data_IF_879161868333
#
_entry.id   IF_879161868333
#
_cell.length_a   1.000
_cell.length_b   1.000
_cell.length_c   1.000
_cell.angle_alpha   90.00
_cell.angle_beta   90.00
_cell.angle_gamma   90.00
#
_symmetry.space_group_name_H-M   'P 1'
#
loop_
_entity.id
_entity.type
_entity.pdbx_description
1 polymer ?
#
# COMPACT_ATOMS: atom_id res chain seq x y z
N UNK A 1 -1.90 22.49 11.31
CA UNK A 1 -1.92 20.81 11.74
C UNK A 1 -1.74 20.81 13.29
N UNK A 2 -2.00 19.92 14.12
CA UNK A 2 -1.60 19.21 15.13
C UNK A 2 -1.24 17.94 15.21
N UNK A 3 -0.10 17.60 16.08
CA UNK A 3 0.58 16.24 16.01
C UNK A 3 0.30 15.41 17.45
N UNK A 4 0.10 14.13 17.32
CA UNK A 4 -0.26 13.69 18.45
C UNK A 4 0.86 12.35 18.34
N UNK A 5 1.23 12.35 19.70
CA UNK A 5 2.40 11.03 19.58
C UNK A 5 2.05 9.95 20.41
N UNK A 6 0.91 10.19 21.22
CA UNK A 6 -0.07 8.90 22.06
C UNK A 6 -0.95 8.47 21.39
N UNK A 7 -1.44 7.28 21.52
CA UNK A 7 -3.26 6.72 21.29
C UNK A 7 -4.01 7.93 21.82
N UNK A 8 -3.84 8.08 23.16
CA UNK A 8 -4.72 9.04 24.05
C UNK A 8 -5.44 10.42 23.20
N UNK A 9 -3.76 11.16 22.94
CA UNK A 9 -4.55 12.78 22.49
C UNK A 9 -4.85 12.53 20.79
N UNK A 10 -4.50 11.12 20.19
CA UNK A 10 -5.24 10.98 19.03
C UNK A 10 -6.95 10.73 18.90
N UNK A 11 -7.23 9.87 19.82
CA UNK A 11 -8.31 9.76 20.28
C UNK A 11 -9.34 11.05 21.02
N UNK A 12 -8.96 11.38 22.18
CA UNK A 12 -9.12 12.88 22.34
C UNK A 12 -9.51 14.28 21.12
N UNK A 13 -8.34 14.12 20.06
CA UNK A 13 -9.26 14.97 19.02
C UNK A 13 -9.80 14.56 18.55
N UNK A 14 -9.96 12.76 18.17
CA UNK A 14 -10.80 12.35 17.24
C UNK A 14 -12.25 12.34 17.81
N UNK A 15 -12.46 12.21 19.07
CA UNK A 15 -13.67 12.20 19.81
C UNK A 15 -14.32 13.72 19.40
N UNK A 16 -13.60 14.53 20.04
CA UNK A 16 -13.83 15.82 19.65
C UNK A 16 -14.50 16.17 18.29
N UNK A 17 -13.98 15.91 17.22
CA UNK A 17 -14.45 16.15 15.90
C UNK A 17 -15.59 15.00 15.55
N UNK A 18 -15.86 13.80 16.07
CA UNK A 18 -16.93 13.31 16.33
C UNK A 18 -17.86 13.62 16.85
N UNK A 19 -18.06 14.03 18.28
CA UNK A 19 -18.97 14.99 19.21
C UNK A 19 -19.88 16.06 18.38
N UNK A 20 -18.55 16.94 17.44
CA UNK A 20 -19.14 18.48 16.30
C UNK A 20 -19.98 17.15 14.99
N UNK A 21 -20.27 15.57 14.92
CA UNK A 21 -20.41 15.16 13.99
C UNK A 21 -20.01 15.26 12.58
N UNK A 22 -18.73 15.53 12.62
CA UNK A 22 -17.36 15.57 11.70
C UNK A 22 -17.27 14.39 11.06
N UNK A 23 -17.04 14.02 9.73
CA UNK A 23 -16.14 13.15 9.24
C UNK A 23 -15.29 13.18 9.06
N UNK A 24 -14.50 12.16 9.67
CA UNK A 24 -13.06 11.31 9.59
C UNK A 24 -12.18 10.72 8.71
N UNK A 25 -11.36 10.46 7.60
CA UNK A 25 -10.42 10.31 7.20
C UNK A 25 -8.85 9.67 7.65
N UNK A 26 -8.50 8.88 7.27
CA UNK A 26 -7.47 8.14 7.68
C UNK A 26 -6.72 7.73 6.56
N UNK A 27 -5.24 8.30 7.02
CA UNK A 27 -4.37 7.75 5.37
C UNK A 27 -3.42 7.37 6.73
N UNK A 28 -3.36 5.94 6.41
CA UNK A 28 -1.84 4.93 6.75
C UNK A 28 -1.13 4.80 5.97
N UNK A 29 0.33 5.78 6.76
CA UNK A 29 1.45 5.56 6.22
C UNK A 29 2.64 5.28 7.14
N UNK A 30 3.51 5.06 6.62
CA UNK A 30 4.77 4.49 6.92
C UNK A 30 6.01 5.79 7.24
N UNK A 31 5.93 6.88 6.93
CA UNK A 31 6.85 7.86 7.01
C UNK A 31 7.36 8.26 5.62
N UNK A 32 8.24 8.91 5.39
CA UNK A 32 8.88 9.15 4.09
C UNK A 32 7.98 9.24 3.09
N UNK A 33 7.52 10.30 2.84
CA UNK A 33 6.22 10.46 1.71
C UNK A 33 6.47 11.03 0.59
N UNK A 34 5.54 10.99 -0.26
CA UNK A 34 5.94 11.49 -1.82
C UNK A 34 4.86 11.87 -2.42
N UNK A 35 4.96 11.88 -3.64
CA UNK A 35 3.50 12.56 -4.01
C UNK A 35 2.04 11.39 -4.43
N UNK A 36 2.67 10.27 -4.27
CA UNK A 36 1.49 8.89 -4.05
C UNK A 36 1.28 9.33 -2.70
N UNK A 37 1.91 9.43 -1.59
CA UNK A 37 1.02 10.11 -0.88
C UNK A 37 -0.05 10.98 -0.20
N UNK A 38 0.65 12.01 -0.98
CA UNK A 38 -0.06 13.37 -0.89
C UNK A 38 -1.25 13.24 -1.68
N UNK A 39 -1.18 12.18 -2.96
CA UNK A 39 -2.80 12.44 -3.49
C UNK A 39 -3.33 11.28 -2.89
N UNK A 40 -3.29 10.64 -1.74
CA UNK A 40 -3.87 10.03 -0.57
C UNK A 40 -4.86 11.07 0.48
N UNK A 41 -3.86 12.11 0.15
CA UNK A 41 -4.19 12.86 1.81
C UNK A 41 -5.20 13.78 0.90
N UNK A 42 -4.67 14.54 -0.02
CA UNK A 42 -5.76 15.84 -0.86
C UNK A 42 -6.88 15.12 -1.51
N UNK A 43 -7.11 13.35 -1.61
CA UNK A 43 -8.21 12.46 -1.51
C UNK A 43 -9.37 12.85 -0.54
N UNK A 44 -8.37 12.28 0.78
CA UNK A 44 -9.27 12.28 1.82
C UNK A 44 -9.66 13.96 2.19
N UNK A 45 -8.92 14.63 2.48
CA UNK A 45 -9.17 16.21 2.56
C UNK A 45 -10.49 16.51 1.98
N UNK A 46 -10.42 16.19 0.21
CA UNK A 46 -11.83 16.66 -0.53
C UNK A 46 -12.96 15.50 -0.21
N UNK A 47 -13.29 14.55 0.81
CA UNK A 47 -14.04 13.87 0.96
C UNK A 47 -14.74 13.57 2.11
N UNK A 48 -13.14 14.08 3.27
CA UNK A 48 -14.09 13.97 4.50
C UNK A 48 -13.78 15.10 5.32
N UNK A 49 -14.26 15.95 6.72
CA UNK A 49 -14.40 16.99 7.45
C UNK A 49 -12.80 17.31 8.04
N UNK A 50 -12.65 16.32 8.79
CA UNK A 50 -11.13 16.39 8.97
C UNK A 50 -10.19 14.94 8.72
N UNK A 51 -9.15 14.94 8.49
CA UNK A 51 -8.20 13.89 8.10
C UNK A 51 -6.61 13.64 8.74
N UNK A 52 -7.16 12.27 9.56
CA UNK A 52 -5.65 12.29 10.41
C UNK A 52 -4.69 10.83 9.57
N UNK A 53 -3.50 11.48 9.18
CA UNK A 53 -2.51 11.01 9.14
C UNK A 53 -1.64 10.11 9.81
N UNK A 54 -1.32 8.72 9.67
CA UNK A 54 -0.74 8.42 10.46
C UNK A 54 0.88 7.99 10.06
N UNK A 55 1.77 8.64 10.54
CA UNK A 55 3.64 8.14 10.16
C UNK A 55 4.06 7.63 11.22
N UNK A 56 3.80 5.92 10.79
CA UNK A 56 4.41 5.02 11.82
C UNK A 56 4.80 4.04 10.90
N UNK A 57 6.14 3.26 10.76
CA UNK A 57 7.07 2.50 10.58
C UNK A 57 6.46 1.40 11.83
N UNK A 58 5.81 0.78 11.07
CA UNK A 58 5.36 -0.49 11.86
C UNK A 58 6.57 -1.96 11.73
N UNK A 59 6.57 -1.94 12.63
CA UNK A 59 8.09 -3.05 12.98
C UNK A 59 8.09 -4.79 12.79
N UNK A 60 6.44 -4.43 13.03
CA UNK A 60 5.69 -6.49 13.05
C UNK A 60 5.48 -6.85 11.51
N UNK A 61 5.28 -5.69 10.75
CA UNK A 61 5.08 -6.08 9.29
C UNK A 61 6.56 -6.24 9.03
N UNK A 62 7.40 -6.41 9.30
CA UNK A 62 8.83 -6.96 8.21
C UNK A 62 9.53 -7.73 8.93
N UNK A 63 9.80 -8.68 7.57
CA UNK A 63 10.65 -9.93 8.83
C UNK A 63 12.30 -9.43 8.86
N UNK A 64 13.08 -10.84 9.21
CA UNK A 64 14.48 -10.29 10.31
C UNK A 64 15.57 -9.19 9.28
N UNK A 65 15.32 -10.35 8.21
CA UNK A 65 16.39 -9.58 6.55
C UNK A 65 15.50 -8.42 5.99
N UNK A 66 14.29 -7.84 6.16
CA UNK A 66 14.34 -7.05 5.25
C UNK A 66 14.64 -5.37 5.86
N UNK A 67 14.09 -4.53 5.33
CA UNK A 67 14.61 -3.17 4.92
C UNK A 67 14.47 -2.43 6.56
N UNK A 68 13.52 -3.06 7.12
CA UNK A 68 13.13 -1.98 8.56
C UNK A 68 14.30 -1.02 9.27
N UNK A 69 15.15 -1.31 9.38
CA UNK A 69 16.55 -0.55 9.66
C UNK A 69 16.99 0.52 9.11
N UNK A 70 17.24 0.25 7.70
CA UNK A 70 17.15 1.17 6.57
C UNK A 70 16.21 1.94 6.29
N UNK A 71 15.17 1.78 6.39
CA UNK A 71 14.06 2.34 6.02
C UNK A 71 14.26 3.89 5.92
N UNK A 72 13.77 5.00 5.02
CA UNK A 72 14.31 6.22 5.37
C UNK A 72 13.04 6.65 5.85
N UNK A 73 13.11 7.68 6.65
CA UNK A 73 12.75 8.62 7.85
C UNK A 73 13.35 10.25 7.49
N UNK A 74 12.13 10.96 7.52
CA UNK A 74 12.36 12.46 6.93
C UNK A 74 11.15 13.28 7.98
N UNK A 75 10.92 13.18 8.89
CA UNK A 75 9.70 13.69 9.92
C UNK A 75 8.89 15.05 9.68
N UNK A 76 10.36 15.39 9.66
CA UNK A 76 10.12 17.32 8.80
C UNK A 76 10.05 17.43 8.07
N UNK A 77 10.09 16.82 7.00
CA UNK A 77 9.33 16.82 5.26
C UNK A 77 8.32 16.34 5.18
N UNK A 78 7.71 14.84 6.23
CA UNK A 78 6.18 14.61 5.98
C UNK A 78 5.30 15.26 6.57
N UNK A 79 5.76 15.66 7.47
CA UNK A 79 4.98 17.06 8.58
C UNK A 79 4.40 18.03 7.64
N UNK A 80 5.58 18.59 6.72
CA UNK A 80 5.56 19.77 5.69
C UNK A 80 4.61 19.26 4.77
N UNK A 81 5.10 18.43 4.16
CA UNK A 81 3.58 17.41 2.98
C UNK A 81 2.45 17.04 3.48
N UNK A 82 2.49 16.58 4.49
CA UNK A 82 1.15 16.84 5.49
C UNK A 82 0.08 17.69 5.35
N UNK A 83 0.89 18.78 5.96
CA UNK A 83 0.26 20.30 6.60
C UNK A 83 0.27 20.88 4.81
N UNK A 84 0.86 20.91 4.28
CA UNK A 84 0.72 21.63 2.63
C UNK A 84 -0.61 20.75 2.32
N UNK A 85 -0.60 19.45 2.28
CA UNK A 85 -1.69 18.38 1.87
C UNK A 85 -3.67 18.96 2.19
N UNK A 86 -2.82 19.83 3.39
CA UNK A 86 -4.35 20.14 4.18
C UNK A 86 -4.99 19.10 5.12
N UNK A 87 -4.22 18.16 5.65
CA UNK A 87 -4.97 16.70 6.66
C UNK A 87 -4.81 17.79 8.16
N UNK A 88 -5.85 17.59 9.12
CA UNK A 88 -6.14 18.03 10.58
C UNK A 88 -4.68 17.48 11.41
N UNK A 89 -4.53 16.20 11.49
CA UNK A 89 -3.69 15.66 12.54
C UNK A 89 -2.83 15.02 11.68
N UNK A 90 -1.30 14.67 12.36
CA UNK A 90 -0.37 14.25 12.41
C UNK A 90 -0.46 12.60 13.15
N UNK A 91 -0.34 11.79 13.29
CA UNK A 91 -0.40 10.54 14.38
C UNK A 91 0.78 9.72 14.11
N UNK A 92 2.10 10.09 15.23
CA UNK A 92 3.28 9.55 14.58
C UNK A 92 3.93 9.42 16.31
N UNK A 93 2.70 8.05 16.76
CA UNK A 93 3.37 7.39 17.97
C UNK A 93 4.85 6.77 17.42
N UNK A 94 5.38 6.18 18.81
CA UNK A 94 6.47 5.23 19.16
C UNK A 94 6.05 3.92 19.06
N UNK A 95 6.65 2.79 18.83
CA UNK A 95 6.58 1.56 18.32
C UNK A 95 5.50 0.85 20.22
N UNK A 96 5.89 1.58 20.94
CA UNK A 96 5.91 1.06 22.53
C UNK A 96 4.06 1.24 22.61
N UNK A 97 3.81 2.61 21.89
CA UNK A 97 2.26 3.37 22.07
C UNK A 97 1.32 2.36 21.45
N UNK A 98 1.99 1.61 20.34
CA UNK A 98 0.87 0.67 19.49
C UNK A 98 0.91 -0.73 20.02
N UNK A 99 1.98 -1.40 21.05
CA UNK A 99 2.12 -2.91 21.11
C UNK A 99 3.03 -2.61 22.47
N UNK A 100 2.34 -2.72 23.29
CA UNK A 100 2.61 -3.29 24.91
C UNK A 100 3.88 -4.29 24.97
N UNK A 101 4.54 -4.09 25.60
CA UNK A 101 5.74 -5.46 26.29
C UNK A 101 5.02 -7.00 25.95
N UNK A 102 3.60 -6.91 26.55
CA UNK A 102 3.30 -8.20 26.85
C UNK A 102 1.97 -8.18 25.58
N UNK A 103 2.10 -7.39 24.55
CA UNK A 103 0.94 -7.89 22.98
C UNK A 103 0.61 -8.63 22.84
N UNK A 104 -0.43 -9.50 22.59
CA UNK A 104 -0.67 -11.08 22.83
C UNK A 104 -1.78 -11.21 21.08
N UNK A 105 -2.35 -10.21 21.16
CA UNK A 105 -3.73 -10.05 20.28
C UNK A 105 -2.56 -9.86 19.15
N UNK A 106 -2.85 -10.16 17.65
CA UNK A 106 -3.33 -10.31 16.22
C UNK A 106 -4.16 -10.46 15.44
N UNK A 107 -4.31 -9.38 14.19
CA UNK A 107 -5.55 -9.81 13.41
C UNK A 107 -4.96 -10.62 11.79
N UNK A 108 -5.16 -11.97 11.92
CA UNK A 108 -4.71 -12.59 10.86
C UNK A 108 -6.12 -12.07 9.65
N UNK A 109 -5.53 -12.81 8.13
CA UNK A 109 -6.72 -12.50 7.08
C UNK A 109 -5.99 -13.83 6.23
N UNK A 110 -6.71 -14.64 6.06
CA UNK A 110 -6.08 -16.41 5.66
C UNK A 110 -6.83 -16.46 4.08
N UNK A 111 -6.18 -16.97 3.21
CA UNK A 111 -6.19 -17.43 1.90
C UNK A 111 -5.58 -16.21 1.13
N UNK A 112 -6.29 -14.80 1.03
CA UNK A 112 -5.75 -13.96 -0.16
C UNK A 112 -4.72 -13.23 0.76
N UNK A 113 -3.64 -13.65 1.47
CA UNK A 113 -2.64 -13.35 1.99
C UNK A 113 -1.70 -14.65 1.66
N UNK A 114 -2.20 -15.42 1.24
CA UNK A 114 -0.89 -16.89 0.62
C UNK A 114 -0.21 -16.99 -0.82
N UNK A 115 -0.69 -15.92 -1.38
CA UNK A 115 -0.49 -15.70 -2.83
C UNK A 115 0.44 -14.39 -2.95
N UNK A 116 1.26 -13.79 -4.23
CA UNK A 116 1.77 -12.76 -4.62
C UNK A 116 2.64 -12.39 -3.43
N UNK A 117 2.76 -11.53 -2.88
CA UNK A 117 3.27 -11.01 -1.34
C UNK A 117 4.01 -11.54 -0.96
N UNK A 118 2.46 -12.81 -0.27
CA UNK A 118 2.10 -13.46 1.00
C UNK A 118 3.21 -14.64 0.78
N UNK A 119 3.66 -15.15 -0.38
CA UNK A 119 4.31 -15.95 -0.26
C UNK A 119 5.87 -16.11 -0.15
N UNK A 120 6.10 -14.78 -0.53
CA UNK A 120 7.61 -14.13 -0.20
C UNK A 120 7.53 -13.41 1.21
N UNK A 121 6.46 -12.91 1.72
CA UNK A 121 6.78 -12.52 3.21
C UNK A 121 5.51 -13.26 4.36
N UNK A 122 5.44 -14.21 4.35
CA UNK A 122 4.27 -14.46 5.32
C UNK A 122 4.20 -14.20 6.43
N UNK A 123 4.91 -13.11 7.44
CA UNK A 123 4.19 -12.40 8.03
C UNK A 123 3.81 -11.23 7.77
N UNK A 124 3.98 -10.79 6.52
CA UNK A 124 3.85 -9.16 6.26
C UNK A 124 2.17 -8.74 6.69
N UNK A 125 1.01 -9.62 6.15
CA UNK A 125 -0.13 -9.07 6.03
C UNK A 125 -0.19 -9.29 8.05
N UNK A 126 -0.48 -10.06 8.38
CA UNK A 126 -0.76 -10.12 10.12
C UNK A 126 -0.30 -9.16 10.78
N UNK A 127 1.09 -8.40 10.21
CA UNK A 127 1.49 -6.90 10.45
C UNK A 127 0.21 -5.75 10.56
N UNK A 128 0.34 -6.28 9.11
CA UNK A 128 -0.39 -4.80 8.14
C UNK A 128 -1.88 -4.43 8.87
N UNK A 129 -2.96 -6.00 8.94
CA UNK A 129 -3.85 -5.96 9.21
C UNK A 129 -3.75 -5.22 10.85
N UNK A 130 -2.80 -6.03 11.35
CA UNK A 130 -2.60 -5.78 13.15
C UNK A 130 -2.76 -4.24 13.14
N UNK A 131 -1.70 -3.52 12.08
CA UNK A 131 -1.41 -2.20 12.64
C UNK A 131 -2.55 -1.22 12.20
N UNK A 132 -3.39 -1.74 11.16
CA UNK A 132 -4.65 -1.12 10.32
C UNK A 132 -5.83 -0.94 11.13
N UNK A 133 -6.34 -2.34 11.75
CA UNK A 133 -6.78 -2.25 12.73
C UNK A 133 -7.07 -1.32 14.06
N UNK A 134 -5.88 -1.21 14.64
CA UNK A 134 -5.65 -0.07 15.59
C UNK A 134 -5.77 1.49 15.24
N UNK A 135 -5.06 1.66 13.75
CA UNK A 135 -5.42 2.74 13.13
C UNK A 135 -6.44 3.22 13.27
N UNK A 136 -7.05 1.99 12.65
CA UNK A 136 -9.21 2.46 12.03
C UNK A 136 -9.55 2.59 13.43
N UNK A 137 -9.58 1.74 14.38
CA UNK A 137 -9.87 1.47 16.53
C UNK A 137 -9.60 3.06 16.79
N UNK A 138 -8.40 3.78 16.75
CA UNK A 138 -8.02 4.67 17.13
C UNK A 138 -8.61 6.00 16.53
N UNK A 139 -8.71 5.92 14.80
CA UNK A 139 -9.67 7.25 14.19
C UNK A 139 -10.43 7.35 14.60
N UNK A 140 -11.42 5.77 14.82
CA UNK A 140 -12.97 5.77 14.27
C UNK A 140 -13.49 6.80 12.93
N UNK A 141 -12.41 6.63 12.19
CA UNK A 141 -12.66 6.68 10.81
C UNK A 141 -13.64 5.89 10.05
N UNK A 142 -14.65 7.32 8.72
CA UNK A 142 -15.36 6.93 8.14
C UNK A 142 -15.08 6.30 7.17
N UNK A 143 -14.03 7.20 6.58
CA UNK A 143 -12.78 6.35 5.31
C UNK A 143 -11.50 6.04 5.51
N UNK A 144 -10.94 5.03 5.09
CA UNK A 144 -9.59 4.92 5.19
C UNK A 144 -9.15 4.75 3.64
N UNK A 145 -8.13 5.63 3.27
CA UNK A 145 -7.35 5.47 2.23
C UNK A 145 -6.15 4.87 1.59
N UNK A 146 -5.79 4.13 0.65
CA UNK A 146 -4.88 3.13 0.51
C UNK A 146 -4.45 3.03 -0.69
N UNK A 147 -3.19 3.35 -1.08
CA UNK A 147 -2.97 3.30 -2.52
C UNK A 147 -2.95 1.89 -3.70
N UNK A 148 -3.33 1.72 -4.88
CA UNK A 148 -3.47 0.63 -5.66
C UNK A 148 -2.15 0.29 -6.10
N UNK A 149 -1.60 0.85 -5.39
CA UNK A 149 0.07 0.21 -5.64
C UNK A 149 0.36 -0.81 -4.87
N UNK A 150 -0.06 -0.87 -3.76
CA UNK A 150 -0.22 -2.27 -3.05
C UNK A 150 -1.83 -2.87 -2.66
N UNK A 151 -1.65 -3.47 -4.03
CA UNK A 151 -3.16 -3.86 -4.32
C UNK A 151 -3.45 -4.85 -3.92
N UNK A 152 -2.54 -5.95 -3.12
CA UNK A 152 -3.08 -6.86 -2.79
C UNK A 152 -2.95 -6.63 -1.06
N UNK A 153 -2.45 -5.76 -0.75
CA UNK A 153 -2.85 -5.28 1.04
C UNK A 153 -4.06 -3.81 0.68
N UNK A 154 -4.87 -4.01 -0.18
CA UNK A 154 -5.90 -2.89 -0.45
C UNK A 154 -7.05 -3.90 -0.09
N UNK A 155 -7.10 -5.24 -0.86
CA UNK A 155 -7.54 -6.77 -0.69
C UNK A 155 -7.89 -6.89 0.37
N UNK A 156 -7.06 -7.27 0.77
CA UNK A 156 -6.18 -7.27 2.17
C UNK A 156 -7.25 -6.77 3.37
N UNK A 157 -7.11 -5.32 3.22
CA UNK A 157 -7.76 -4.56 4.10
C UNK A 157 -9.13 -4.16 3.61
N UNK A 158 -9.85 -4.48 2.44
CA UNK A 158 -10.87 -4.44 2.34
C UNK A 158 -11.67 -5.90 3.19
N UNK A 159 -10.86 -7.08 3.13
CA UNK A 159 -11.43 -8.37 3.50
C UNK A 159 -11.71 -8.25 5.14
N UNK A 160 -10.77 -7.54 5.74
CA UNK A 160 -10.14 -7.61 6.83
C UNK A 160 -12.06 -6.95 7.56
N UNK A 161 -12.30 -5.76 6.80
CA UNK A 161 -13.04 -4.80 7.50
C UNK A 161 -14.61 -5.31 7.18
N UNK A 162 -15.17 -6.04 5.77
CA UNK A 162 -15.80 -6.36 5.41
C UNK A 162 -15.81 -7.87 6.59
N UNK A 163 -15.12 -8.71 6.86
CA UNK A 163 -15.54 -9.47 7.34
C UNK A 163 -15.64 -9.59 9.60
N UNK A 164 -14.97 -8.25 9.51
CA UNK A 164 -14.95 -7.84 10.99
C UNK A 164 -16.19 -6.90 11.14
N UNK A 165 -17.16 -6.51 10.31
CA UNK A 165 -17.71 -5.63 10.02
C UNK A 165 -17.66 -4.20 10.69
N UNK A 166 -16.66 -3.65 10.19
CA UNK A 166 -15.74 -2.43 10.62
C UNK A 166 -16.61 -1.44 10.02
N UNK A 167 -17.17 -0.58 10.64
CA UNK A 167 -17.81 0.68 10.05
C UNK A 167 -16.91 1.52 9.61
N UNK A 168 -15.93 1.35 8.43
CA UNK A 168 -15.37 2.23 7.65
C UNK A 168 -15.24 2.15 6.23
N UNK A 169 -15.20 2.66 5.50
CA UNK A 169 -15.18 2.45 3.85
C UNK A 169 -13.58 2.76 3.49
N UNK A 170 -13.25 1.80 3.17
CA UNK A 170 -11.98 1.38 2.18
C UNK A 170 -11.85 1.96 0.83
N UNK A 171 -11.04 3.10 0.74
CA UNK A 171 -11.60 3.66 -0.86
C UNK A 171 -10.02 3.58 -1.20
N UNK A 172 -9.56 2.80 -2.12
CA UNK A 172 -8.70 3.00 -3.27
C UNK A 172 -8.39 4.02 -3.96
N UNK A 173 -6.94 4.41 -3.79
CA UNK A 173 -6.54 5.45 -4.83
C UNK A 173 -5.39 4.86 -5.96
N UNK A 174 -6.00 5.88 -7.66
CA UNK A 174 -5.00 5.42 -8.50
C UNK A 174 -3.28 5.27 -8.05
N UNK A 175 -2.71 4.39 -8.78
CA UNK A 175 -1.17 4.51 -8.90
C UNK A 175 -0.55 5.67 -9.57
N UNK A 176 0.26 6.81 -8.46
CA UNK A 176 0.91 7.72 -9.09
C UNK A 176 2.30 7.51 -9.47
N UNK A 177 2.73 7.81 -10.73
CA UNK A 177 3.83 7.79 -11.28
C UNK A 177 4.59 8.81 -11.56
N UNK A 178 6.09 8.47 -11.80
CA UNK A 178 6.90 9.52 -12.27
C UNK A 178 6.61 9.70 -13.75
N UNK A 179 6.96 10.75 -14.20
CA UNK A 179 6.58 11.26 -15.92
C UNK A 179 7.73 10.45 -16.71
N UNK A 180 8.74 9.27 -16.42
CA UNK A 180 9.22 8.69 -17.34
C UNK A 180 8.37 6.81 -16.71
N UNK A 181 7.26 6.90 -16.09
CA UNK A 181 6.02 6.20 -15.80
C UNK A 181 6.49 5.23 -15.12
N UNK A 182 7.60 5.30 -13.81
CA UNK A 182 7.98 4.22 -12.76
C UNK A 182 6.73 4.86 -11.58
N UNK A 183 6.67 3.46 -11.18
CA UNK A 183 5.74 3.43 -9.74
C UNK A 183 6.66 4.65 -8.46
N UNK A 184 5.87 5.64 -7.92
CA UNK A 184 6.56 6.39 -6.64
C UNK A 184 6.53 5.16 -5.69
N UNK A 185 7.87 5.20 -4.90
CA UNK A 185 7.79 4.51 -3.93
C UNK A 185 9.28 5.23 -3.21
N UNK A 186 8.79 4.71 -1.86
CA UNK A 186 9.86 5.41 -1.36
C UNK A 186 11.27 4.39 -1.39
N UNK A 187 10.73 3.18 -1.80
CA UNK A 187 12.11 2.79 -2.18
C UNK A 187 12.98 3.23 -3.43
N UNK A 188 12.08 4.01 -3.93
CA UNK A 188 12.76 4.33 -5.49
C UNK A 188 14.19 5.34 -4.90
N UNK A 189 14.00 5.93 -3.91
CA UNK A 189 15.57 6.31 -3.43
C UNK A 189 16.46 5.58 -3.12
N UNK A 190 16.95 3.88 -2.82
CA UNK A 190 17.90 3.09 -3.02
C UNK A 190 18.56 3.07 -4.11
N UNK A 191 17.56 3.29 -5.12
CA UNK A 191 18.47 2.83 -6.72
C UNK A 191 19.12 3.57 -7.20
N UNK A 192 20.35 3.41 -7.68
CA UNK A 192 21.55 4.49 -8.38
C UNK A 192 20.62 4.72 -9.32
N UNK A 193 21.40 5.79 -10.34
CA UNK A 193 21.31 6.07 -11.69
C UNK A 193 20.64 4.94 -12.59
N UNK A 194 21.64 4.50 -12.80
CA UNK A 194 21.74 2.63 -13.87
C UNK A 194 20.30 2.03 -13.26
N UNK A 195 20.12 1.78 -12.02
CA UNK A 195 18.82 0.95 -11.74
C UNK A 195 17.62 1.49 -11.66
N UNK A 196 17.72 2.78 -11.55
CA UNK A 196 16.28 3.42 -11.52
C UNK A 196 16.36 3.59 -13.54
N UNK A 197 17.48 3.99 -14.63
CA UNK A 197 16.77 3.30 -15.87
C UNK A 197 16.34 2.11 -16.29
N UNK A 198 16.55 1.38 -15.55
CA UNK A 198 17.03 -0.24 -15.19
C UNK A 198 15.44 -0.33 -14.70
N UNK A 199 14.88 0.31 -13.87
CA UNK A 199 13.94 -0.01 -13.11
C UNK A 199 12.18 0.15 -14.03
N UNK A 200 12.50 1.24 -15.15
CA UNK A 200 11.62 1.30 -16.30
C UNK A 200 10.56 0.28 -16.74
N UNK A 201 11.49 -1.10 -16.74
CA UNK A 201 10.82 -2.21 -17.39
C UNK A 201 9.65 -2.51 -16.32
N UNK A 202 9.51 -2.32 -15.39
CA UNK A 202 8.62 -2.98 -14.75
C UNK A 202 6.89 -2.16 -15.35
N UNK A 203 7.12 -0.54 -15.29
CA UNK A 203 5.90 0.28 -15.99
C UNK A 203 5.81 -0.41 -17.76
N UNK A 204 7.22 -0.69 -18.29
CA UNK A 204 7.04 -1.30 -19.97
C UNK A 204 6.02 -2.29 -19.69
N UNK A 205 6.18 -3.30 -18.82
CA UNK A 205 5.79 -4.66 -18.36
C UNK A 205 4.73 -4.60 -18.73
N UNK A 206 3.93 -3.86 -17.47
CA UNK A 206 2.55 -3.09 -17.20
C UNK A 206 1.88 -2.85 -18.33
N UNK A 207 2.78 -1.81 -19.05
CA UNK A 207 1.40 -1.13 -20.07
C UNK A 207 1.46 -2.60 -20.90
N UNK A 208 2.22 -3.36 -21.56
CA UNK A 208 2.19 -4.75 -22.67
C UNK A 208 1.25 -5.44 -22.15
N UNK A 209 1.32 -5.97 -20.64
CA UNK A 209 0.21 -7.04 -20.22
C UNK A 209 -1.47 -6.09 -20.08
N UNK A 210 -1.32 -5.01 -19.78
CA UNK A 210 -2.46 -4.10 -20.37
C UNK A 210 -3.03 -3.88 -21.56
N UNK A 211 -2.03 -3.58 -22.61
CA UNK A 211 -2.48 -3.66 -23.84
C UNK A 211 -2.82 -4.65 -24.45
N UNK A 212 -2.33 -6.07 -24.40
CA UNK A 212 -2.86 -7.37 -24.93
C UNK A 212 -4.51 -7.67 -24.08
N UNK A 213 -4.49 -7.00 -22.63
CA UNK A 213 -6.00 -7.17 -22.57
C UNK A 213 -6.84 -6.63 -23.39
N UNK A 214 -7.04 -5.28 -23.54
CA UNK A 214 -7.33 -4.20 -23.99
C UNK A 214 -7.53 -4.76 -25.34
N UNK A 215 -7.12 -5.30 -26.56
CA UNK A 215 -7.18 -5.91 -27.87
C UNK A 215 -7.88 -7.45 -27.46
N UNK A 216 -7.95 -7.77 -26.33
CA UNK A 216 -8.86 -8.70 -26.01
C UNK A 216 -7.99 -10.48 -25.75
N UNK A 217 -6.78 -10.21 -25.48
CA UNK A 217 -5.85 -11.21 -24.83
C UNK A 217 -6.65 -11.93 -23.56
N UNK A 218 -7.11 -12.65 -23.25
CA UNK A 218 -7.54 -13.22 -21.68
C UNK A 218 -6.28 -14.80 -21.08
N UNK A 219 -5.77 -15.33 -22.00
CA UNK A 219 -5.29 -16.23 -21.59
C UNK A 219 -3.92 -15.58 -20.92
N UNK A 220 -4.29 -16.10 -19.39
CA UNK A 220 -2.87 -15.64 -18.43
C UNK A 220 -1.40 -15.83 -18.71
N UNK A 221 -1.37 -17.17 -19.37
CA UNK A 221 0.16 -17.55 -20.11
C UNK A 221 0.35 -16.67 -21.27
N UNK A 222 0.40 -16.20 -22.34
CA UNK A 222 0.04 -15.67 -22.76
C UNK A 222 0.51 -14.14 -22.28
N UNK A 223 -0.61 -13.57 -21.83
CA UNK A 223 -0.10 -12.03 -21.21
C UNK A 223 1.20 -11.80 -20.40
N UNK A 224 1.16 -12.73 -19.08
CA UNK A 224 2.53 -12.69 -18.42
C UNK A 224 3.51 -13.71 -19.02
N UNK A 225 3.34 -14.09 -20.30
CA UNK A 225 4.69 -14.85 -20.81
C UNK A 225 5.72 -13.55 -21.48
N UNK A 226 4.46 -12.46 -22.13
CA UNK A 226 4.98 -11.15 -22.49
C UNK A 226 5.74 -10.10 -21.85
N UNK A 227 4.80 -10.05 -20.43
CA UNK A 227 5.45 -9.41 -19.16
C UNK A 227 6.63 -9.68 -18.79
N UNK A 228 6.57 -10.78 -18.76
CA UNK A 228 7.96 -11.76 -18.21
C UNK A 228 8.98 -11.50 -19.10
N UNK A 229 9.10 -12.05 -20.43
CA UNK A 229 9.99 -11.35 -21.77
C UNK A 229 10.72 -10.04 -21.61
N UNK A 230 9.56 -8.90 -21.41
CA UNK A 230 10.14 -7.35 -21.33
C UNK A 230 11.23 -7.49 -20.35
N UNK A 231 10.59 -7.67 -18.46
CA UNK A 231 11.40 -8.15 -17.84
C UNK A 231 13.21 -8.57 -17.84
N UNK A 232 12.47 -9.86 -18.35
CA UNK A 232 14.06 -10.55 -18.63
C UNK A 232 15.13 -10.27 -19.69
N UNK A 233 15.02 -9.04 -20.46
CA UNK A 233 15.64 -8.42 -20.81
C UNK A 233 16.49 -7.69 -20.83
N UNK A 234 16.25 -6.51 -19.20
CA UNK A 234 16.59 -6.42 -18.56
C UNK A 234 17.78 -6.84 -17.98
N UNK A 235 19.24 -7.06 -17.78
CA UNK A 235 20.05 -7.62 -16.72
C UNK A 235 20.59 -7.35 -15.53
N UNK A 236 19.66 -6.24 -14.79
CA UNK A 236 19.65 -5.44 -13.51
C UNK A 236 18.28 -6.06 -12.88
N UNK A 237 17.27 -6.41 -13.70
CA UNK A 237 16.10 -6.93 -13.17
C UNK A 237 16.19 -8.92 -12.93
N UNK A 238 15.47 -9.21 -11.71
CA UNK A 238 15.24 -10.32 -11.24
C UNK A 238 13.60 -10.58 -10.81
N UNK A 239 13.30 -11.14 -11.37
CA UNK A 239 11.89 -11.61 -10.92
C UNK A 239 11.38 -12.11 -9.56
N UNK A 240 11.14 -11.33 -9.06
CA UNK A 240 10.30 -12.68 -7.80
C UNK A 240 9.02 -12.92 -8.23
N UNK A 241 7.94 -12.50 -8.80
CA UNK A 241 6.71 -12.98 -9.59
C UNK A 241 6.39 -11.85 -10.36
N UNK A 242 5.60 -12.52 -11.60
CA UNK A 242 4.96 -12.25 -12.16
C UNK A 242 3.70 -12.88 -12.65
N UNK A 243 2.20 -12.51 -11.75
CA UNK A 243 1.32 -13.46 -11.60
C UNK A 243 -0.51 -12.43 -11.90
N UNK A 244 -1.14 -13.17 -12.27
CA UNK A 244 -2.65 -13.14 -12.55
C UNK A 244 -3.27 -13.65 -11.68
N UNK A 245 -4.12 -13.05 -10.87
CA UNK A 245 -5.26 -13.49 -9.87
C UNK A 245 -6.43 -13.47 -9.96
N UNK A 246 -7.54 -13.58 -9.38
CA UNK A 246 -8.72 -12.63 -9.61
C UNK A 246 -9.21 -11.53 -8.82
N UNK A 247 -9.51 -10.76 -8.80
CA UNK A 247 -9.54 -9.43 -8.13
C UNK A 247 -10.33 -9.48 -6.93
N UNK A 248 -11.29 -10.33 -6.67
CA UNK A 248 -12.19 -10.37 -5.59
C UNK A 248 -11.09 -11.26 -3.97
N UNK A 249 -10.66 -12.32 -4.77
CA UNK A 249 -10.25 -13.80 -4.27
C UNK A 249 -8.67 -13.84 -4.12
N UNK A 250 -8.00 -12.62 -4.96
CA UNK A 250 -6.54 -13.49 -4.58
C UNK A 250 -5.98 -14.06 -5.34
N UNK A 251 -6.91 -15.44 -5.87
CA UNK A 251 -6.36 -16.45 -6.28
C UNK A 251 -6.07 -16.57 -8.10
N UNK A 252 -4.57 -17.33 -8.32
CA UNK A 252 -4.51 -17.50 -9.75
C UNK A 252 -5.33 -18.07 -10.14
N UNK A 253 -5.56 -17.22 -12.07
CA UNK A 253 -6.29 -17.48 -12.96
C UNK A 253 -5.53 -18.09 -13.86
N UNK A 254 -6.12 -18.69 -14.86
CA UNK A 254 -5.35 -19.11 -16.22
C UNK A 254 -6.55 -18.14 -17.52
N UNK A 255 -7.38 -17.64 -17.45
CA UNK A 255 -7.89 -17.24 -18.14
C UNK A 255 -8.47 -16.09 -17.27
N UNK A 256 -8.42 -14.56 -18.02
CA UNK A 256 -9.37 -13.85 -17.44
C UNK A 256 -10.99 -13.80 -17.95
N UNK A 257 -11.77 -14.62 -17.03
CA UNK A 257 -13.21 -14.08 -17.47
C UNK A 257 -14.09 -13.35 -16.54
N UNK A 258 -13.34 -12.93 -15.61
CA UNK A 258 -14.14 -12.27 -14.45
C UNK A 258 -12.90 -10.46 -14.37
N UNK A 259 -12.81 -10.05 -13.12
CA UNK A 259 -11.95 -8.61 -13.08
C UNK A 259 -10.87 -9.22 -12.54
N UNK A 260 -9.78 -8.63 -12.79
CA UNK A 260 -8.24 -9.74 -12.77
C UNK A 260 -7.18 -8.56 -12.02
N UNK A 261 -6.28 -8.89 -10.79
CA UNK A 261 -5.15 -8.33 -10.40
C UNK A 261 -4.00 -9.32 -11.70
N UNK A 262 -3.14 -8.45 -12.02
CA UNK A 262 -2.09 -8.38 -13.04
C UNK A 262 -1.27 -7.62 -12.35
N UNK A 263 -0.10 -8.58 -11.25
CA UNK A 263 0.61 -7.68 -10.54
C UNK A 263 2.04 -8.61 -10.62
N UNK A 264 3.13 -7.72 -10.20
CA UNK A 264 4.38 -8.09 -9.92
C UNK A 264 5.37 -7.37 -8.67
N UNK A 265 6.44 -8.32 -8.52
CA UNK A 265 7.22 -7.85 -7.42
C UNK A 265 9.11 -8.54 -8.55
N UNK A 266 9.72 -7.18 -8.88
CA UNK A 266 10.77 -7.27 -9.65
C UNK A 266 11.96 -6.98 -8.34
N UNK A 267 13.03 -7.50 -8.42
CA UNK A 267 14.32 -6.84 -8.00
C UNK A 267 14.81 -6.23 -9.02
N UNK A 268 15.32 -5.09 -8.64
CA UNK A 268 16.74 -4.66 -9.60
C UNK A 268 17.61 -3.92 -9.03
N UNK A 269 18.74 -4.77 -8.98
CA UNK A 269 19.78 -4.79 -8.69
C UNK A 269 19.16 -5.64 -6.69
N UNK A 270 19.56 -4.99 -5.37
CA UNK A 270 19.07 -5.55 -4.33
C UNK A 270 17.65 -4.91 -4.12
N UNK A 271 16.95 -4.10 -4.68
CA UNK A 271 15.89 -3.22 -4.50
C UNK A 271 14.71 -3.60 -5.14
N UNK A 272 13.69 -4.33 -4.08
CA UNK A 272 12.51 -4.97 -4.38
C UNK A 272 11.39 -3.59 -4.44
N UNK A 273 11.00 -3.76 -6.10
CA UNK A 273 9.90 -3.19 -6.68
C UNK A 273 8.60 -3.85 -6.63
N UNK A 274 7.31 -3.52 -6.92
CA UNK A 274 5.92 -3.98 -7.46
C UNK A 274 4.90 -2.73 -7.97
N UNK A 275 4.82 -3.33 -8.74
CA UNK A 275 4.08 -2.64 -10.07
C UNK A 275 2.34 -3.52 -10.06
N UNK A 276 1.33 -2.87 -10.82
CA UNK A 276 0.52 -3.82 -11.01
C UNK A 276 -0.94 -3.05 -12.08
N UNK A 277 -1.63 -3.75 -12.59
CA UNK A 277 -2.95 -2.93 -13.15
C UNK A 277 -3.77 -4.24 -12.23
N UNK A 278 -5.18 -3.39 -12.63
CA UNK A 278 -6.38 -4.15 -12.64
C UNK A 278 -6.96 -3.88 -13.98
N UNK A 279 -7.75 -5.16 -14.48
CA UNK A 279 -8.71 -5.36 -15.73
C UNK A 279 -9.52 -5.80 -15.00
N UNK A 280 -10.70 -4.28 -14.86
CA UNK A 280 -12.07 -4.40 -14.86
C UNK A 280 -13.00 -5.18 -16.15
N UNK A 281 -13.72 -6.10 -16.06
CA UNK A 281 -14.85 -6.98 -17.31
C UNK A 281 -16.01 -6.12 -16.75
#
# INVERSE_FOLDING_TARGET
MNIATTVEQAKQTVRQWKAEGLTVGLVPTMGYLHEGHESLIKRAVAECDRVMVSVFLNPIQFAPNEDLATYPRDFAADTALIENAGADLVFHPEPSELYAPDACTFVNVEEITSELCGKTRPTHFRGVCTVVSKLMNISQADRAYFGQKDAQQLAVVRRMVRDLNMNVEVVGCPIVREENGLAKSSRNTYLSPAEREAALVLSRAVREGRRLMEEGERDAKTILGAMRAIIEAEPLARIDYVEMVSWDGIKPVDVADSSVLVAMAVYIGKTRLIDNFIFEM
#
